data_IF_850038696524
#
_entry.id   IF_850038696524
#
_cell.length_a   1.000
_cell.length_b   1.000
_cell.length_c   1.000
_cell.angle_alpha   90.00
_cell.angle_beta   90.00
_cell.angle_gamma   90.00
#
_symmetry.space_group_name_H-M   'P 1'
#
loop_
_entity.id
_entity.type
_entity.pdbx_description
1 polymer ?
#
# COMPACT_ATOMS: atom_id res chain seq x y z
N UNK A 1 0.01 13.48 -9.28
CA UNK A 1 0.31 12.03 -8.92
C UNK A 1 -1.11 11.69 -8.14
N UNK A 2 -1.87 10.69 -9.29
CA UNK A 2 -3.00 10.17 -8.93
C UNK A 2 -3.11 8.73 -8.46
N UNK A 3 -3.56 8.00 -7.34
CA UNK A 3 -3.81 6.71 -7.03
C UNK A 3 -4.84 6.36 -7.95
N UNK A 4 -4.51 4.98 -8.08
CA UNK A 4 -5.42 4.03 -8.34
C UNK A 4 -6.86 3.75 -7.25
N UNK A 5 -7.57 3.43 -8.11
CA UNK A 5 -8.87 3.07 -6.76
C UNK A 5 -8.55 1.61 -6.05
N UNK A 6 -7.22 0.61 -6.93
CA UNK A 6 -6.84 -0.40 -6.14
C UNK A 6 -5.87 -0.32 -5.15
N UNK A 7 -5.22 0.75 -5.29
CA UNK A 7 -4.15 1.45 -3.97
C UNK A 7 -5.43 1.59 -2.81
N UNK A 8 -6.08 2.53 -2.99
CA UNK A 8 -7.46 3.46 -2.55
C UNK A 8 -7.93 2.02 -1.61
N UNK A 9 -8.27 1.26 -2.65
CA UNK A 9 -9.01 -0.08 -1.81
C UNK A 9 -8.27 -1.01 -0.77
N UNK A 10 -6.44 -0.92 -1.64
CA UNK A 10 -5.35 -1.50 -0.56
C UNK A 10 -5.43 -1.35 1.01
N UNK A 11 -5.36 0.93 0.73
CA UNK A 11 -5.48 1.30 2.39
C UNK A 11 -7.08 0.67 3.22
N UNK A 12 -8.13 0.36 2.40
CA UNK A 12 -9.21 0.36 2.88
C UNK A 12 -8.78 -0.73 4.25
N UNK A 13 -8.47 -1.77 3.26
CA UNK A 13 -8.60 -2.91 3.07
C UNK A 13 -7.50 -3.43 4.96
N UNK A 14 -6.64 -2.54 4.65
CA UNK A 14 -5.38 -2.58 5.29
C UNK A 14 -5.44 -1.82 6.82
N UNK A 15 -6.81 -0.81 7.03
CA UNK A 15 -7.14 -0.23 7.75
C UNK A 15 -8.11 -1.24 8.57
N UNK A 16 -8.70 -1.89 7.79
CA UNK A 16 -10.17 -2.68 8.02
C UNK A 16 -9.04 -3.82 8.87
N UNK A 17 -8.05 -4.44 8.34
CA UNK A 17 -7.28 -5.84 8.58
C UNK A 17 -6.35 -5.18 10.20
N UNK A 18 -5.99 -3.70 10.42
CA UNK A 18 -5.80 -3.22 11.36
C UNK A 18 -6.34 -3.22 12.97
N UNK A 19 -7.50 -2.64 12.66
CA UNK A 19 -8.66 -3.31 13.88
C UNK A 19 -8.87 -4.62 14.63
N UNK A 20 -8.29 -5.52 13.62
CA UNK A 20 -8.31 -6.87 14.09
C UNK A 20 -6.73 -7.56 14.39
N UNK A 21 -5.63 -5.96 14.60
CA UNK A 21 -5.03 -6.64 14.94
C UNK A 21 -4.77 -7.39 16.57
N UNK A 22 -3.82 -8.45 16.56
CA UNK A 22 -4.00 -8.99 18.13
C UNK A 22 -4.87 -9.86 17.93
N UNK A 23 -6.27 -9.95 17.34
CA UNK A 23 -7.08 -10.97 17.31
C UNK A 23 -6.94 -11.86 16.73
N UNK A 24 -8.49 -13.12 16.22
CA UNK A 24 -8.13 -14.26 15.46
C UNK A 24 -8.20 -13.57 14.18
N UNK A 25 -7.78 -14.52 12.92
CA UNK A 25 -6.96 -14.63 11.82
C UNK A 25 -8.81 -13.85 10.48
N UNK A 26 -8.20 -13.42 10.07
CA UNK A 26 -9.32 -12.61 9.29
C UNK A 26 -8.97 -13.59 7.95
N UNK A 27 -10.24 -13.37 6.93
CA UNK A 27 -10.31 -13.70 5.56
C UNK A 27 -10.71 -12.59 4.47
N UNK A 28 -10.49 -12.74 3.34
CA UNK A 28 -11.10 -11.26 2.63
C UNK A 28 -12.47 -11.73 2.21
N UNK A 29 -13.01 -12.55 2.84
CA UNK A 29 -14.66 -12.60 3.18
C UNK A 29 -14.96 -11.49 3.86
N UNK A 30 -14.52 -11.58 5.33
CA UNK A 30 -14.52 -10.99 6.52
C UNK A 30 -14.23 -9.15 6.00
N UNK A 31 -13.15 -9.05 5.17
CA UNK A 31 -12.64 -7.88 4.95
C UNK A 31 -13.24 -7.21 3.97
N UNK A 32 -14.01 -7.91 2.94
CA UNK A 32 -14.93 -7.44 1.93
C UNK A 32 -15.91 -7.30 2.51
N UNK A 33 -16.81 -8.26 3.74
CA UNK A 33 -18.31 -7.68 3.79
C UNK A 33 -17.91 -6.52 5.01
N UNK A 34 -16.72 -6.13 5.66
CA UNK A 34 -16.32 -5.00 6.66
C UNK A 34 -16.27 -3.32 5.86
N UNK A 35 -15.91 -3.88 4.64
CA UNK A 35 -15.30 -2.57 3.82
C UNK A 35 -16.13 -2.31 2.95
N UNK A 36 -17.21 -3.47 2.48
CA UNK A 36 -17.81 -3.22 1.02
C UNK A 36 -16.94 -3.38 -0.49
N UNK A 37 -15.84 -3.56 0.13
CA UNK A 37 -14.89 -3.76 -0.83
C UNK A 37 -15.21 -4.97 -1.61
N UNK A 38 -15.41 -5.01 -3.11
CA UNK A 38 -16.13 -6.81 -3.77
C UNK A 38 -15.21 -7.34 -3.50
N UNK A 39 -15.37 -9.05 -3.11
CA UNK A 39 -14.46 -9.91 -3.03
C UNK A 39 -13.25 -10.48 -3.64
N UNK A 40 -13.81 -10.46 -5.52
CA UNK A 40 -12.61 -10.76 -5.77
C UNK A 40 -11.71 -9.57 -6.02
N UNK A 41 -12.03 -7.93 -5.68
CA UNK A 41 -10.71 -7.29 -5.43
C UNK A 41 -10.29 -7.36 -4.28
N UNK A 42 -10.94 -7.67 -3.07
CA UNK A 42 -10.12 -7.80 -1.68
C UNK A 42 -9.29 -9.46 -1.58
N UNK A 43 -9.89 -10.40 -2.16
CA UNK A 43 -9.03 -11.49 -2.72
C UNK A 43 -7.65 -11.42 -3.36
N UNK A 44 -7.44 -10.44 -4.19
CA UNK A 44 -6.45 -9.89 -5.17
C UNK A 44 -5.19 -9.29 -4.49
N UNK A 45 -5.92 -8.05 -3.86
CA UNK A 45 -5.50 -7.31 -2.89
C UNK A 45 -4.56 -8.18 -1.61
N UNK A 46 -5.57 -8.95 -0.97
CA UNK A 46 -4.94 -9.83 -0.08
C UNK A 46 -3.50 -11.10 -0.31
N UNK A 47 -3.39 -10.94 -1.75
CA UNK A 47 -2.89 -12.10 -2.59
C UNK A 47 -1.70 -10.65 -2.67
N UNK A 48 -1.99 -9.53 -3.25
CA UNK A 48 -0.74 -8.58 -3.94
C UNK A 48 0.48 -7.89 -2.47
N UNK A 49 -0.62 -8.05 -1.08
CA UNK A 49 -0.05 -7.39 0.11
C UNK A 49 0.56 -8.40 0.76
N UNK A 50 0.55 -10.02 0.78
CA UNK A 50 0.90 -11.57 1.33
C UNK A 50 2.14 -11.06 0.69
N UNK A 51 1.92 -11.12 -0.50
CA UNK A 51 3.36 -10.99 -1.65
C UNK A 51 4.60 -10.17 -1.21
N UNK A 52 4.07 -9.03 -0.93
CA UNK A 52 4.92 -7.93 -0.68
C UNK A 52 5.24 -8.22 1.02
N UNK A 53 4.88 -9.49 1.69
CA UNK A 53 5.22 -9.23 3.25
C UNK A 53 4.61 -8.45 4.31
N UNK A 54 3.39 -7.72 3.39
CA UNK A 54 2.25 -6.83 4.73
C UNK A 54 1.41 -7.54 5.59
N UNK A 55 1.03 -9.13 4.95
CA UNK A 55 0.22 -9.98 5.16
C UNK A 55 0.82 -11.20 5.38
N UNK A 56 0.37 -12.05 6.34
CA UNK A 56 1.13 -13.19 6.59
C UNK A 56 -0.06 -14.03 6.31
N UNK A 57 -0.48 -15.23 4.82
CA UNK A 57 -1.20 -16.16 4.55
C UNK A 57 -1.23 -16.88 5.73
N UNK A 58 -2.21 -18.03 6.29
CA UNK A 58 -2.07 -19.54 7.05
C UNK A 58 -2.80 -20.34 5.71
N UNK A 59 -2.58 -21.56 5.44
CA UNK A 59 -3.51 -22.34 5.14
C UNK A 59 -4.13 -23.45 5.80
N UNK A 60 -5.17 -24.08 5.45
CA UNK A 60 -6.23 -25.16 6.19
C UNK A 60 -7.19 -24.41 6.99
N UNK A 61 -7.59 -25.49 8.14
CA UNK A 61 -9.04 -25.39 8.59
C UNK A 61 -8.74 -24.47 9.78
N UNK A 62 -9.31 -23.28 10.30
CA UNK A 62 -9.21 -22.04 10.34
C UNK A 62 -7.99 -20.97 10.18
N UNK A 63 -7.65 -21.39 8.72
CA UNK A 63 -6.42 -20.15 8.15
C UNK A 63 -7.47 -18.99 7.51
N UNK A 64 -6.03 -18.30 7.20
CA UNK A 64 -6.64 -16.51 7.03
C UNK A 64 -5.63 -16.09 6.62
N UNK A 65 -5.65 -14.46 7.08
CA UNK A 65 -4.72 -13.42 6.78
C UNK A 65 -4.54 -12.64 8.23
N UNK A 66 -3.30 -12.24 8.08
CA UNK A 66 -3.11 -11.44 9.53
C UNK A 66 -2.28 -10.47 9.27
N UNK A 67 -1.99 -9.38 9.59
CA UNK A 67 -0.66 -8.21 9.57
C UNK A 67 0.76 -8.75 10.26
N UNK A 68 1.54 -8.31 9.24
CA UNK A 68 3.18 -8.98 9.45
C UNK A 68 3.56 -8.72 10.44
N UNK A 69 3.29 -7.14 10.69
CA UNK A 69 3.99 -6.68 11.62
C UNK A 69 2.79 -5.53 12.56
N UNK A 70 3.43 -4.97 13.85
CA UNK A 70 2.18 -3.84 14.28
C UNK A 70 2.19 -2.71 13.07
N UNK A 71 0.64 -2.61 13.13
CA UNK A 71 -0.03 -1.41 12.11
C UNK A 71 0.92 0.35 12.40
N UNK A 72 1.29 0.05 13.60
CA UNK A 72 2.20 1.49 13.87
C UNK A 72 3.79 1.74 12.89
N UNK A 73 4.02 0.38 12.04
CA UNK A 73 5.08 0.35 11.78
C UNK A 73 4.66 -0.08 10.14
N UNK A 74 3.52 -0.24 9.59
CA UNK A 74 3.39 -0.21 8.33
C UNK A 74 2.70 1.43 7.78
N UNK A 75 3.83 1.89 6.76
CA UNK A 75 3.09 3.16 6.12
C UNK A 75 2.46 2.98 4.98
N UNK A 76 1.50 4.28 4.96
CA UNK A 76 1.00 4.40 3.89
C UNK A 76 1.55 4.14 2.41
N UNK A 77 3.41 4.42 2.31
CA UNK A 77 3.86 4.32 1.69
C UNK A 77 4.20 2.91 1.19
N UNK A 78 4.20 1.86 2.39
CA UNK A 78 4.31 0.61 2.01
C UNK A 78 3.31 -0.18 1.22
N UNK A 79 1.90 0.24 1.65
CA UNK A 79 0.92 -0.09 1.01
C UNK A 79 0.49 0.14 -0.59
N UNK A 80 0.92 1.01 -0.95
CA UNK A 80 1.02 1.75 -2.32
C UNK A 80 2.04 1.33 -2.59
N UNK A 81 3.40 1.32 -2.34
CA UNK A 81 4.33 0.73 -3.04
C UNK A 81 4.01 -0.86 -3.36
N UNK A 82 3.04 -1.74 -2.52
CA UNK A 82 3.02 -2.80 -2.53
C UNK A 82 2.06 -3.38 -4.21
N UNK A 83 1.37 -2.14 -4.52
CA UNK A 83 0.15 -2.26 -4.32
C UNK A 83 0.53 -2.14 -6.43
N UNK A 84 0.69 -1.05 -6.55
CA UNK A 84 1.59 -0.21 -7.28
C UNK A 84 2.83 -0.03 -8.08
N UNK A 85 3.61 -0.38 -6.97
CA UNK A 85 5.08 -0.37 -7.43
C UNK A 85 5.86 1.09 -6.85
N UNK A 86 6.92 1.18 -7.08
CA UNK A 86 7.18 2.48 -6.68
C UNK A 86 6.48 3.57 -6.74
N UNK A 87 6.62 4.83 -5.77
CA UNK A 87 6.16 6.07 -5.62
C UNK A 87 6.93 6.44 -6.57
N UNK A 88 6.56 6.80 -7.79
CA UNK A 88 6.79 7.72 -9.10
C UNK A 88 6.37 8.55 -9.44
N UNK A 89 6.22 10.34 -9.54
CA UNK A 89 5.45 11.20 -9.92
C UNK A 89 5.93 10.94 -11.85
N UNK A 90 6.67 10.83 -12.07
CA UNK A 90 7.35 10.75 -13.49
C UNK A 90 8.04 9.21 -13.91
N UNK A 91 8.12 8.82 -15.11
CA UNK A 91 8.84 7.94 -15.54
C UNK A 91 10.46 8.38 -15.24
N UNK A 92 11.08 9.36 -15.88
CA UNK A 92 12.55 9.61 -14.89
C UNK A 92 12.74 9.81 -13.38
N UNK A 93 11.83 9.74 -12.52
CA UNK A 93 11.91 9.45 -11.26
C UNK A 93 11.80 8.00 -10.83
N UNK A 94 11.93 7.11 -11.46
CA UNK A 94 11.90 5.58 -11.45
C UNK A 94 13.35 5.14 -11.30
N UNK A 95 13.68 4.06 -10.90
CA UNK A 95 14.84 3.73 -10.92
C UNK A 95 15.25 2.62 -11.98
N UNK A 96 16.12 3.44 -12.88
CA UNK A 96 16.09 2.54 -14.22
C UNK A 96 16.65 3.47 -15.26
N UNK A 97 16.60 2.70 -16.49
CA UNK A 97 16.94 3.69 -17.82
C UNK A 97 15.73 3.84 -18.22
N UNK A 98 15.40 5.17 -18.75
CA UNK A 98 14.16 5.45 -19.35
C UNK A 98 14.05 5.93 -20.90
N UNK A 99 13.50 5.69 -22.06
CA UNK A 99 13.43 6.10 -22.90
C UNK A 99 12.91 7.27 -23.02
N UNK A 100 14.11 8.14 -22.57
CA UNK A 100 13.47 9.60 -22.41
C UNK A 100 14.81 10.02 -23.15
N UNK A 101 14.68 11.09 -24.66
CA UNK A 101 15.53 11.88 -25.39
C UNK A 101 16.41 12.82 -24.86
N UNK A 102 15.85 12.99 -23.43
CA UNK A 102 16.41 14.01 -22.75
C UNK A 102 17.42 13.90 -21.53
N UNK A 103 17.34 12.86 -21.18
CA UNK A 103 17.39 12.33 -19.80
C UNK A 103 18.57 13.14 -19.62
N UNK A 104 19.90 13.10 -20.42
CA UNK A 104 21.09 12.97 -20.00
C UNK A 104 21.40 14.66 -19.66
N UNK A 105 20.53 15.61 -20.24
CA UNK A 105 20.71 17.15 -20.01
C UNK A 105 19.68 17.65 -19.57
N UNK A 106 18.56 17.11 -19.09
CA UNK A 106 17.74 17.23 -18.42
C UNK A 106 17.85 17.92 -17.07
N UNK A 107 17.96 18.92 -16.95
CA UNK A 107 17.71 20.03 -15.61
C UNK A 107 16.56 20.22 -14.98
N UNK A 108 15.33 19.71 -15.05
CA UNK A 108 14.19 19.25 -14.29
C UNK A 108 14.15 18.02 -13.84
N UNK A 109 14.95 17.07 -13.79
CA UNK A 109 14.67 15.91 -13.28
C UNK A 109 15.28 15.45 -12.05
N UNK A 110 16.50 16.32 -11.47
CA UNK A 110 16.79 16.84 -10.29
C UNK A 110 15.48 17.31 -9.10
N UNK A 111 14.61 18.50 -9.82
CA UNK A 111 14.10 18.87 -9.33
C UNK A 111 12.78 17.82 -9.05
N UNK A 112 12.22 17.47 -10.33
CA UNK A 112 11.09 16.14 -9.89
C UNK A 112 11.63 15.27 -9.16
N UNK A 113 13.00 14.62 -8.69
CA UNK A 113 13.05 13.75 -7.40
C UNK A 113 13.12 14.41 -5.99
N UNK A 114 13.14 15.77 -6.48
CA UNK A 114 12.82 16.43 -4.58
C UNK A 114 11.67 16.31 -4.54
N UNK A 115 10.61 16.79 -5.91
CA UNK A 115 9.51 16.80 -5.39
C UNK A 115 8.88 15.09 -5.35
N UNK A 116 9.35 14.06 -5.79
CA UNK A 116 9.17 12.51 -6.17
C UNK A 116 9.15 11.98 -4.34
N UNK A 117 10.26 12.61 -4.32
CA UNK A 117 10.74 12.23 -2.65
C UNK A 117 10.23 13.10 -1.49
N UNK A 118 9.64 14.08 -1.93
CA UNK A 118 8.50 14.79 -0.56
C UNK A 118 7.08 14.01 -0.91
N UNK A 119 6.59 13.38 -1.95
CA UNK A 119 5.49 12.83 -1.77
C UNK A 119 5.63 11.37 -1.16
N UNK A 120 6.69 11.14 -1.36
CA UNK A 120 6.96 9.98 -1.00
C UNK A 120 7.12 9.81 0.83
N UNK A 121 7.48 10.83 1.05
CA UNK A 121 7.97 11.08 3.13
C UNK A 121 6.76 11.17 2.81
N UNK A 122 5.82 12.35 2.78
CA UNK A 122 4.80 12.69 3.28
C UNK A 122 3.67 11.20 3.38
N UNK A 123 4.08 10.54 2.58
CA UNK A 123 2.73 8.97 2.66
C UNK A 123 3.73 8.15 3.50
N UNK A 124 4.96 8.10 3.25
CA UNK A 124 5.65 7.40 4.87
C UNK A 124 5.41 7.78 6.21
N UNK A 125 5.18 9.06 6.40
CA UNK A 125 4.80 9.77 7.56
C UNK A 125 3.39 9.54 8.03
N UNK A 126 2.41 8.65 7.00
CA UNK A 126 1.32 8.01 7.83
C UNK A 126 1.15 6.31 8.12
N UNK A 127 1.35 6.27 9.09
CA UNK A 127 0.71 5.07 9.17
C UNK A 127 -0.20 3.93 8.97
N UNK A 128 -0.80 2.72 9.20
CA UNK A 128 -2.47 2.35 9.45
C UNK A 128 -2.72 2.57 10.82
N UNK A 129 -2.16 2.54 11.29
CA UNK A 129 -2.67 2.49 12.79
C UNK A 129 -2.89 4.23 13.06
N UNK A 130 -2.13 5.15 12.35
CA UNK A 130 -3.05 6.49 12.49
C UNK A 130 -4.62 6.35 11.60
N UNK A 131 -4.83 5.94 10.61
CA UNK A 131 -5.61 5.56 9.58
C UNK A 131 -6.90 4.79 10.41
N UNK A 132 -7.01 3.82 11.37
CA UNK A 132 -8.13 3.59 12.49
C UNK A 132 -8.26 4.38 13.37
N UNK A 133 -7.92 5.68 13.68
CA UNK A 133 -7.90 6.51 14.23
C UNK A 133 -8.88 8.01 13.61
N UNK A 134 -10.55 8.09 13.98
CA UNK A 134 -10.66 9.25 13.72
C UNK A 134 -10.04 10.47 13.90
N UNK A 135 -10.02 11.30 12.90
CA UNK A 135 -9.07 12.77 12.75
C UNK A 135 -10.35 13.30 14.03
N UNK A 136 -9.97 13.32 14.99
CA UNK A 136 -10.30 14.63 16.02
C UNK A 136 -10.24 16.39 15.80
#
# INVERSE_FOLDING_TARGET
>A
MRLSSFADYAVVLMSAAARHCGAAKMNATTLSAETGIPLPTAQKLVSRLSAAGLLESSRGTGGGVRLSRPPATITLADVVEAVEGPIAMTACTEMGAHDCSLEQECRVRPHMNVANNAIRQALAGVTIASLTREMA
#
